data_IF_051983265687
#
_entry.id   IF_051983265687
#
_cell.length_a   1.000
_cell.length_b   1.000
_cell.length_c   1.000
_cell.angle_alpha   90.00
_cell.angle_beta   90.00
_cell.angle_gamma   90.00
#
_symmetry.space_group_name_H-M   'P 1'
#
loop_
_entity.id
_entity.type
_entity.pdbx_description
1 polymer ?
#
# COMPACT_ATOMS: atom_id res chain seq x y z
N UNK A 1 80.23 -16.96 -7.29
CA UNK A 1 79.66 -16.57 -8.76
C UNK A 1 78.27 -15.61 -8.47
N UNK A 2 78.14 -14.68 -9.08
CA UNK A 2 77.04 -13.73 -9.01
C UNK A 2 76.02 -13.81 -9.93
N UNK A 3 74.92 -13.69 -9.67
CA UNK A 3 73.61 -13.16 -10.28
C UNK A 3 72.46 -13.03 -9.22
N UNK A 4 72.01 -11.89 -8.56
CA UNK A 4 71.82 -10.45 -9.17
C UNK A 4 70.69 -10.96 -10.67
N UNK A 5 69.08 -10.44 -9.69
CA UNK A 5 68.41 -10.23 -10.62
C UNK A 5 67.10 -9.28 -9.83
N UNK A 6 66.92 -8.36 -9.62
CA UNK A 6 65.27 -7.38 -8.89
C UNK A 6 64.07 -8.11 -9.88
N UNK A 7 63.49 -8.38 -9.08
CA UNK A 7 61.83 -8.23 -9.75
C UNK A 7 61.36 -6.96 -9.73
N UNK A 8 61.51 -6.24 -10.67
CA UNK A 8 60.77 -4.45 -10.82
C UNK A 8 59.41 -4.52 -10.86
N UNK A 9 59.44 -3.50 -10.12
CA UNK A 9 57.79 -2.58 -9.81
C UNK A 9 57.48 -2.51 -11.68
N UNK A 10 56.78 -3.33 -12.33
CA UNK A 10 55.92 -3.09 -13.31
C UNK A 10 54.89 -3.78 -13.76
N UNK A 11 54.03 -4.25 -12.85
CA UNK A 11 52.72 -5.01 -13.22
C UNK A 11 51.44 -4.18 -12.96
N UNK A 12 51.86 -3.45 -11.89
CA UNK A 12 50.99 -1.97 -11.41
C UNK A 12 50.11 -0.88 -12.78
N UNK A 13 51.01 -0.89 -13.87
CA UNK A 13 51.06 0.12 -14.65
C UNK A 13 50.82 -0.11 -16.06
N UNK A 14 50.05 -1.83 -16.47
CA UNK A 14 49.79 -2.01 -17.78
C UNK A 14 48.42 -2.60 -17.89
N UNK A 15 47.62 -2.57 -16.45
CA UNK A 15 46.70 -2.76 -16.53
C UNK A 15 45.10 -1.78 -16.84
N UNK A 16 46.15 -0.61 -16.37
CA UNK A 16 45.06 0.75 -17.03
C UNK A 16 45.17 1.70 -17.57
N UNK A 17 45.35 0.94 -19.04
CA UNK A 17 44.73 1.75 -20.31
C UNK A 17 44.99 0.74 -21.38
N UNK A 18 43.58 0.14 -21.15
CA UNK A 18 43.00 -0.15 -22.57
C UNK A 18 41.61 -0.58 -22.43
N UNK A 19 40.65 0.50 -21.50
CA UNK A 19 39.62 0.60 -21.96
C UNK A 19 38.45 2.18 -22.13
N UNK A 20 39.37 3.12 -23.17
CA UNK A 20 38.99 4.13 -23.39
C UNK A 20 38.50 4.26 -25.09
N UNK A 21 37.17 4.27 -25.36
CA UNK A 21 36.74 4.58 -26.48
C UNK A 21 36.03 3.17 -27.06
N UNK A 22 34.68 3.57 -27.28
CA UNK A 22 33.52 2.19 -27.82
C UNK A 22 33.43 0.87 -27.25
N UNK A 23 32.07 1.67 -26.10
CA UNK A 23 32.04 -0.03 -25.84
C UNK A 23 30.28 0.21 -24.92
N UNK A 24 30.34 1.56 -24.55
CA UNK A 24 29.27 1.73 -23.94
C UNK A 24 27.59 2.01 -24.67
N UNK A 25 28.09 2.96 -26.49
CA UNK A 25 27.35 3.72 -27.13
C UNK A 25 26.54 2.72 -27.92
N UNK A 26 28.02 1.87 -28.14
CA UNK A 26 27.65 0.38 -29.61
C UNK A 26 26.89 -0.65 -28.66
N UNK A 27 26.56 -0.84 -27.36
CA UNK A 27 25.88 -1.74 -26.65
C UNK A 27 24.40 -1.24 -26.75
N UNK A 28 24.04 0.47 -26.54
CA UNK A 28 22.81 1.18 -26.55
C UNK A 28 22.22 1.24 -28.19
N UNK A 29 22.93 0.97 -29.11
CA UNK A 29 22.41 1.21 -30.53
C UNK A 29 21.83 0.22 -31.19
N UNK A 30 21.84 -1.16 -30.76
CA UNK A 30 21.96 -2.19 -31.42
C UNK A 30 20.37 -3.19 -31.34
N UNK A 31 19.59 -2.45 -29.93
CA UNK A 31 18.48 -3.01 -29.28
C UNK A 31 17.67 -2.34 -28.36
N UNK A 32 16.71 -1.61 -28.81
CA UNK A 32 15.58 -1.41 -27.89
C UNK A 32 15.15 -1.52 -26.75
N UNK A 33 15.97 -0.62 -26.44
CA UNK A 33 15.93 -0.44 -24.84
C UNK A 33 15.04 1.22 -24.65
N UNK A 34 14.35 1.43 -24.56
CA UNK A 34 13.30 2.36 -23.96
C UNK A 34 13.76 3.04 -22.47
N UNK A 35 14.12 3.39 -22.27
CA UNK A 35 14.54 3.92 -20.74
C UNK A 35 13.18 4.39 -20.16
N UNK A 36 12.67 3.36 -19.03
CA UNK A 36 11.28 3.19 -18.63
C UNK A 36 11.57 3.26 -17.27
N UNK A 37 13.15 3.67 -17.16
CA UNK A 37 13.28 4.11 -15.12
C UNK A 37 12.71 5.88 -14.49
N UNK A 38 11.67 5.49 -14.02
CA UNK A 38 10.92 6.00 -12.95
C UNK A 38 11.53 7.85 -12.84
N UNK A 39 10.71 9.07 -12.88
CA UNK A 39 11.14 10.14 -12.74
C UNK A 39 11.56 10.04 -11.33
N UNK A 40 12.76 10.91 -10.73
CA UNK A 40 13.23 11.08 -9.82
C UNK A 40 12.09 11.98 -9.08
N UNK A 41 11.68 11.76 -7.93
CA UNK A 41 11.14 11.92 -6.85
C UNK A 41 11.44 13.21 -6.72
N UNK A 42 11.97 14.41 -7.10
CA UNK A 42 13.01 15.60 -6.68
C UNK A 42 11.97 16.42 -6.29
N UNK A 43 11.71 16.08 -4.89
CA UNK A 43 10.94 17.01 -3.80
C UNK A 43 10.77 16.67 -2.45
N UNK A 44 11.68 17.49 -1.60
CA UNK A 44 11.60 17.31 -0.33
C UNK A 44 10.43 17.26 -0.08
N UNK A 45 9.83 16.36 1.06
CA UNK A 45 8.44 15.95 1.42
C UNK A 45 8.29 16.77 2.50
N UNK A 46 8.14 18.72 2.44
CA UNK A 46 7.95 19.41 3.21
C UNK A 46 6.38 19.13 3.24
N UNK A 47 6.26 18.32 4.82
CA UNK A 47 4.69 17.96 5.08
C UNK A 47 3.50 19.52 5.66
N UNK A 48 3.66 20.09 4.16
CA UNK A 48 2.91 21.11 3.78
C UNK A 48 1.25 20.76 4.32
N UNK A 49 0.79 20.84 5.59
CA UNK A 49 -0.74 20.57 6.03
C UNK A 49 -1.13 21.72 5.29
N UNK A 50 -2.33 21.80 4.28
CA UNK A 50 -2.77 22.58 3.20
C UNK A 50 -3.56 23.44 4.69
N UNK A 51 -3.28 24.22 5.10
CA UNK A 51 -4.95 24.89 5.94
C UNK A 51 -6.03 26.10 4.58
N UNK A 52 -6.32 25.75 4.24
CA UNK A 52 -7.80 26.11 3.70
C UNK A 52 -8.62 26.92 4.18
N UNK A 53 -8.26 28.32 4.04
CA UNK A 53 -9.35 28.81 4.68
C UNK A 53 -10.62 29.03 4.30
N UNK A 54 -11.44 28.75 5.05
CA UNK A 54 -12.69 28.72 4.88
C UNK A 54 -13.13 29.68 4.01
N UNK A 55 -13.97 29.80 2.61
CA UNK A 55 -14.15 30.77 1.98
C UNK A 55 -15.83 30.20 1.55
N UNK A 56 -17.09 30.71 2.87
CA UNK A 56 -18.23 30.01 2.56
C UNK A 56 -18.91 30.28 1.13
N UNK A 57 -19.12 29.16 0.42
CA UNK A 57 -20.86 28.89 -0.43
C UNK A 57 -21.48 28.24 0.06
N UNK A 58 -22.96 28.08 0.41
CA UNK A 58 -23.59 27.14 0.63
C UNK A 58 -23.76 25.96 -0.28
N UNK A 59 -23.30 24.47 0.23
CA UNK A 59 -23.82 23.44 -0.37
C UNK A 59 -25.46 23.34 -0.88
N UNK A 60 -24.88 22.47 -2.19
CA UNK A 60 -26.26 22.33 -2.67
C UNK A 60 -26.37 20.72 -1.81
N UNK A 61 -27.28 20.89 -1.34
CA UNK A 61 -28.63 19.54 -0.19
C UNK A 61 -28.72 18.37 -1.48
N UNK A 62 -27.65 17.91 -2.25
CA UNK A 62 -28.85 16.85 -3.17
C UNK A 62 -28.48 15.73 -3.79
N UNK A 63 -27.17 15.15 -3.25
CA UNK A 63 -27.35 13.72 -3.66
C UNK A 63 -27.64 12.35 -2.67
N UNK A 64 -28.75 11.91 -3.42
CA UNK A 64 -30.15 10.81 -2.89
C UNK A 64 -29.46 10.25 -2.93
N UNK A 65 -28.26 9.55 -3.63
CA UNK A 65 -27.51 8.14 -3.66
C UNK A 65 -26.94 7.56 -2.14
N UNK A 66 -26.70 6.06 -2.12
CA UNK A 66 -26.31 5.46 -0.85
C UNK A 66 -24.85 5.61 -0.95
N UNK A 67 -23.75 6.19 0.05
CA UNK A 67 -22.63 6.30 -0.11
C UNK A 67 -22.03 4.70 -0.68
N UNK A 68 -21.42 4.33 -1.58
CA UNK A 68 -20.70 3.17 -1.85
C UNK A 68 -19.35 2.76 -0.92
N UNK A 69 -19.11 1.90 -0.34
CA UNK A 69 -17.49 1.07 0.12
C UNK A 69 -17.39 0.40 -0.30
N UNK A 70 -16.36 0.28 -0.97
CA UNK A 70 -15.47 -1.48 -1.42
C UNK A 70 -14.12 -1.67 -0.35
N UNK A 71 -14.49 -2.66 0.46
CA UNK A 71 -13.66 -3.83 1.45
C UNK A 71 -12.79 -4.39 1.00
N UNK A 72 -11.91 -4.52 0.66
CA UNK A 72 -10.48 -5.32 0.04
C UNK A 72 -10.23 -5.87 1.34
N UNK A 73 -10.25 -7.51 1.20
CA UNK A 73 -9.43 -8.62 2.17
C UNK A 73 -8.02 -9.23 1.71
N UNK A 74 -7.41 -8.78 2.53
CA UNK A 74 -6.10 -9.65 2.02
C UNK A 74 -5.67 -10.71 2.65
N UNK A 75 -6.39 -11.85 2.74
CA UNK A 75 -5.87 -13.05 3.60
C UNK A 75 -6.10 -14.72 3.08
N UNK A 76 -4.88 -15.60 3.24
CA UNK A 76 -5.15 -16.65 3.23
C UNK A 76 -5.95 -17.78 3.46
N UNK A 77 -6.57 -16.99 4.48
CA UNK A 77 -7.63 -17.87 5.55
C UNK A 77 -8.57 -17.29 5.92
N UNK A 78 -9.81 -17.56 5.51
CA UNK A 78 -11.12 -17.40 5.64
C UNK A 78 -11.77 -16.98 6.97
N UNK A 79 -11.42 -17.60 8.38
CA UNK A 79 -11.07 -17.95 9.06
C UNK A 79 -10.05 -17.25 10.10
N UNK A 80 -9.40 -16.53 9.19
CA UNK A 80 -8.10 -15.28 10.15
C UNK A 80 -9.09 -14.18 11.00
N UNK A 81 -8.39 -13.58 12.28
CA UNK A 81 -8.27 -12.44 12.24
C UNK A 81 -8.87 -11.69 11.40
N UNK A 82 -7.95 -11.28 10.74
CA UNK A 82 -8.19 -10.33 9.21
C UNK A 82 -9.39 -10.85 8.53
N UNK A 83 -9.81 -11.59 8.41
CA UNK A 83 -11.21 -12.07 7.65
C UNK A 83 -12.48 -12.35 8.47
N UNK A 84 -11.94 -11.70 9.95
CA UNK A 84 -13.01 -11.06 11.14
C UNK A 84 -13.54 -10.02 11.40
N UNK A 85 -12.63 -9.40 11.27
CA UNK A 85 -12.17 -7.69 11.21
C UNK A 85 -12.91 -7.02 9.93
N UNK A 86 -12.74 -8.03 8.54
CA UNK A 86 -13.15 -7.60 7.65
C UNK A 86 -14.56 -7.44 7.56
N UNK A 87 -15.53 -8.28 8.30
CA UNK A 87 -16.68 -8.95 8.29
C UNK A 87 -17.24 -7.79 9.34
N UNK A 88 -16.16 -7.48 9.94
CA UNK A 88 -17.06 -6.08 10.89
C UNK A 88 -17.14 -4.87 10.48
N UNK A 89 -15.96 -4.34 9.64
CA UNK A 89 -15.95 -3.30 9.18
C UNK A 89 -17.20 -3.22 8.35
N UNK A 90 -17.49 -4.73 7.15
CA UNK A 90 -18.47 -4.53 6.36
C UNK A 90 -20.02 -4.08 7.56
N UNK A 91 -20.10 -4.73 8.56
CA UNK A 91 -21.74 -4.46 9.01
C UNK A 91 -21.70 -3.40 9.66
N UNK A 92 -20.44 -2.61 9.79
CA UNK A 92 -20.39 -1.56 10.50
C UNK A 92 -20.78 -0.36 9.37
N UNK A 93 -19.82 -0.44 8.57
CA UNK A 93 -20.37 0.43 7.21
C UNK A 93 -21.70 0.26 6.63
N UNK A 94 -22.58 -1.14 6.42
CA UNK A 94 -23.67 -1.39 6.45
C UNK A 94 -24.61 -0.40 7.57
N UNK A 95 -24.47 -0.28 8.77
CA UNK A 95 -25.23 0.27 9.83
C UNK A 95 -25.07 1.64 9.28
N UNK A 96 -24.00 1.97 9.13
CA UNK A 96 -24.03 3.66 9.06
C UNK A 96 -24.57 3.94 7.69
N UNK A 97 -25.32 3.24 6.84
CA UNK A 97 -25.80 3.50 5.54
C UNK A 97 -24.98 3.36 4.11
N UNK A 98 -24.47 2.54 4.44
CA UNK A 98 -23.40 2.31 2.97
C UNK A 98 -23.73 0.95 2.44
N UNK A 99 -23.53 1.10 0.73
CA UNK A 99 -24.04 0.15 0.14
C UNK A 99 -22.26 -0.85 0.35
N UNK A 100 -22.17 -2.26 0.73
CA UNK A 100 -20.62 -2.49 0.42
C UNK A 100 -20.40 -3.73 -0.59
N UNK A 101 -19.52 -3.13 -1.14
CA UNK A 101 -18.95 -4.36 -2.38
C UNK A 101 -17.33 -5.28 -1.43
N UNK A 102 -17.87 -6.59 -1.17
CA UNK A 102 -16.70 -7.08 -0.30
C UNK A 102 -15.66 -7.57 -1.23
N UNK A 103 -14.29 -7.50 -1.31
CA UNK A 103 -13.51 -8.14 -2.87
C UNK A 103 -12.57 -8.94 -1.66
N UNK A 104 -12.87 -10.36 -1.50
CA UNK A 104 -11.82 -10.96 -0.75
C UNK A 104 -10.63 -11.61 -2.07
N UNK A 105 -9.96 -10.83 -2.21
CA UNK A 105 -8.59 -11.45 -2.87
C UNK A 105 -8.43 -12.75 -3.04
N UNK A 106 -7.93 -13.36 -1.97
CA UNK A 106 -7.34 -14.65 -2.09
C UNK A 106 -9.34 -15.52 -2.12
N UNK A 107 -10.17 -15.25 -1.76
CA UNK A 107 -11.19 -15.95 -2.31
C UNK A 107 -12.05 -15.90 -3.74
N UNK A 108 -11.75 -14.35 -4.28
CA UNK A 108 -11.92 -14.43 -5.61
C UNK A 108 -10.50 -15.06 -6.89
N UNK A 109 -9.88 -15.51 -6.05
CA UNK A 109 -8.75 -16.17 -6.47
C UNK A 109 -7.80 -15.24 -7.72
N UNK A 110 -7.28 -13.92 -7.17
CA UNK A 110 -6.77 -12.91 -7.68
C UNK A 110 -5.37 -13.40 -7.73
N UNK A 111 -4.86 -13.22 -9.25
CA UNK A 111 -3.26 -13.49 -9.29
C UNK A 111 -2.58 -11.91 -8.73
N UNK A 112 -1.65 -12.30 -7.87
CA UNK A 112 -0.83 -11.03 -7.93
C UNK A 112 0.29 -10.60 -8.87
N UNK A 113 0.69 -11.38 -9.80
CA UNK A 113 1.52 -11.24 -10.71
C UNK A 113 1.78 -10.45 -11.61
N UNK A 114 2.49 -9.36 -12.23
CA UNK A 114 2.13 -8.71 -12.88
C UNK A 114 2.54 -9.85 -14.38
N UNK A 115 1.40 -9.57 -15.18
CA UNK A 115 1.22 -10.08 -16.42
C UNK A 115 1.32 -9.19 -17.54
N UNK A 116 1.67 -9.87 -18.49
CA UNK A 116 1.96 -8.84 -20.43
C UNK A 116 0.85 -7.88 -20.43
N UNK A 117 -0.14 -8.48 -20.39
CA UNK A 117 -1.45 -7.93 -20.66
C UNK A 117 -1.67 -7.06 -19.57
N UNK A 118 -1.28 -6.85 -18.07
CA UNK A 118 -1.20 -5.95 -17.43
C UNK A 118 -0.20 -4.55 -17.59
N UNK A 119 0.75 -5.35 -18.21
CA UNK A 119 1.67 -4.27 -18.25
C UNK A 119 1.15 -2.57 -18.80
N UNK A 120 1.48 -1.78 -18.21
CA UNK A 120 1.28 0.01 -18.54
C UNK A 120 1.27 -0.24 -20.11
N UNK A 121 0.82 0.85 -21.13
CA UNK A 121 1.47 1.78 -21.78
C UNK A 121 0.90 2.83 -22.19
N UNK A 122 2.40 3.54 -21.98
CA UNK A 122 2.58 5.22 -21.45
C UNK A 122 2.20 5.35 -22.62
N UNK A 123 2.02 5.08 -23.88
CA UNK A 123 1.76 5.58 -25.62
C UNK A 123 0.19 5.55 -25.27
N UNK A 124 -0.69 4.97 -24.68
CA UNK A 124 -1.78 4.27 -24.38
C UNK A 124 -2.44 4.90 -23.56
N UNK A 125 -3.15 5.68 -23.27
CA UNK A 125 -4.36 5.71 -21.49
C UNK A 125 -5.31 4.92 -21.39
N UNK A 126 -5.09 4.70 -22.73
CA UNK A 126 -7.12 3.70 -22.49
C UNK A 126 -6.44 2.45 -23.49
N UNK A 127 -5.44 1.72 -22.98
CA UNK A 127 -4.75 0.56 -23.04
C UNK A 127 -6.35 -0.56 -22.48
N UNK A 128 -6.74 -1.30 -23.27
CA UNK A 128 -7.81 -2.29 -22.37
C UNK A 128 -6.87 -3.24 -21.28
N UNK A 129 -6.73 -3.42 -20.48
CA UNK A 129 -6.30 -4.26 -19.46
C UNK A 129 -7.03 -5.69 -19.12
N UNK A 130 -6.26 -6.83 -18.94
CA UNK A 130 -7.46 -8.05 -18.48
C UNK A 130 -8.49 -7.85 -17.78
N UNK A 131 -9.45 -9.21 -17.93
CA UNK A 131 -10.73 -8.83 -17.95
C UNK A 131 -10.57 -8.74 -16.26
N UNK A 132 -10.21 -9.55 -15.57
CA UNK A 132 -9.52 -9.38 -14.17
C UNK A 132 -9.63 -8.18 -13.49
N UNK A 133 -7.89 -7.13 -14.22
CA UNK A 133 -7.67 -6.27 -13.95
C UNK A 133 -8.85 -4.92 -13.92
N UNK A 134 -9.75 -5.14 -15.01
CA UNK A 134 -10.86 -4.03 -15.46
C UNK A 134 -12.37 -4.24 -14.76
N UNK A 135 -12.49 -5.21 -14.45
CA UNK A 135 -13.56 -6.04 -12.90
C UNK A 135 -12.74 -4.93 -11.80
N UNK A 136 -11.79 -5.39 -11.41
CA UNK A 136 -11.43 -4.90 -10.61
C UNK A 136 -11.53 -3.37 -10.24
N UNK A 137 -10.77 -2.28 -11.24
CA UNK A 137 -11.03 -0.93 -11.74
C UNK A 137 -12.74 -0.89 -11.77
N UNK A 138 -13.28 -1.47 -12.31
CA UNK A 138 -14.81 -1.08 -12.14
C UNK A 138 -15.56 -0.84 -10.87
N UNK A 139 -15.26 -1.61 -9.66
CA UNK A 139 -15.62 -1.82 -8.44
C UNK A 139 -14.78 -0.64 -7.80
N UNK A 140 -13.67 -0.34 -7.66
CA UNK A 140 -12.71 0.95 -7.10
C UNK A 140 -13.55 2.57 -7.67
N UNK A 141 -14.01 2.16 -9.18
CA UNK A 141 -14.88 3.06 -9.67
C UNK A 141 -15.92 3.50 -9.15
N UNK A 142 -16.61 2.31 -8.66
CA UNK A 142 -18.48 2.31 -8.14
C UNK A 142 -18.12 2.79 -6.50
N UNK A 143 -17.27 2.72 -5.94
CA UNK A 143 -17.12 3.13 -4.50
C UNK A 143 -16.53 4.58 -4.15
N UNK A 144 -17.46 5.06 -3.34
CA UNK A 144 -16.41 6.35 -2.72
C UNK A 144 -16.11 6.30 -1.43
N UNK A 145 -16.15 5.31 -1.01
CA UNK A 145 -14.78 4.90 -0.09
C UNK A 145 -13.69 3.44 -0.13
N UNK A 146 -12.77 3.26 0.12
CA UNK A 146 -12.06 2.44 -0.15
C UNK A 146 -11.08 1.56 1.18
N UNK A 147 -11.64 0.67 1.58
CA UNK A 147 -11.13 0.43 2.87
C UNK A 147 -9.89 -1.38 2.64
N UNK A 148 -9.02 -1.23 2.85
CA UNK A 148 -7.99 -2.46 2.65
C UNK A 148 -8.05 -2.93 4.20
N UNK A 149 -8.42 -4.23 4.47
CA UNK A 149 -8.30 -5.00 5.67
C UNK A 149 -7.24 -6.15 5.19
N UNK A 150 -5.63 -6.03 6.06
CA UNK A 150 -4.70 -7.14 5.77
C UNK A 150 -3.75 -6.86 7.08
N UNK A 151 -3.05 -8.22 7.09
CA UNK A 151 -1.96 -8.28 8.14
C UNK A 151 -0.70 -7.95 7.58
N UNK A 152 -0.02 -6.90 8.83
CA UNK A 152 1.17 -6.19 7.70
C UNK A 152 2.47 -7.68 8.14
N UNK A 153 2.79 -7.62 6.77
CA UNK A 153 4.28 -8.39 6.42
C UNK A 153 5.29 -7.84 6.14
N UNK A 154 6.54 -7.47 6.85
CA UNK A 154 7.56 -7.14 6.59
C UNK A 154 7.45 -5.63 6.80
N UNK A 155 6.78 -5.47 7.78
CA UNK A 155 5.96 -3.40 7.70
C UNK A 155 5.48 -3.40 6.23
N UNK A 156 4.96 -4.13 5.77
CA UNK A 156 4.08 -3.94 4.79
C UNK A 156 3.00 -4.57 4.38
N UNK A 157 2.22 -4.27 2.89
CA UNK A 157 0.65 -5.45 2.79
C UNK A 157 1.53 -6.67 2.38
N UNK A 158 0.38 -7.34 2.22
CA UNK A 158 1.15 -8.84 1.64
C UNK A 158 1.30 -8.19 0.10
N UNK A 159 2.05 -9.48 -0.03
CA UNK A 159 2.24 -9.60 -1.62
C UNK A 159 1.10 -9.75 -2.40
N UNK A 160 0.08 -10.64 -2.17
CA UNK A 160 -1.50 -10.45 -2.60
C UNK A 160 -1.99 -9.28 -2.71
N UNK A 161 -2.13 -8.22 -1.90
CA UNK A 161 -2.95 -7.48 -2.02
C UNK A 161 -1.71 -6.36 -2.61
N UNK A 162 -0.05 -5.93 -2.64
CA UNK A 162 0.93 -5.43 -3.21
C UNK A 162 0.11 -5.84 -4.73
N UNK A 163 0.32 -6.85 -5.31
CA UNK A 163 0.09 -7.16 -6.80
C UNK A 163 -1.36 -6.55 -7.26
N UNK A 164 -2.14 -6.57 -6.50
CA UNK A 164 -3.28 -5.65 -6.43
C UNK A 164 -3.30 -4.56 -6.81
N UNK A 165 -2.83 -3.81 -5.70
CA UNK A 165 -2.34 -2.83 -6.25
C UNK A 165 -1.71 -2.39 -7.18
N UNK A 166 -0.35 -3.76 -8.21
CA UNK A 166 0.23 -3.06 -8.97
C UNK A 166 -0.62 -3.51 -10.49
N UNK A 167 -1.33 -4.14 -10.17
CA UNK A 167 -1.93 -4.80 -11.29
C UNK A 167 -3.03 -3.57 -11.83
N UNK A 168 -3.94 -3.36 -10.90
CA UNK A 168 -5.29 -2.40 -10.89
C UNK A 168 -4.79 -0.97 -10.88
N UNK A 169 -4.07 -0.76 -10.10
CA UNK A 169 -3.59 1.20 -9.63
C UNK A 169 -2.69 1.28 -11.32
N UNK A 170 -3.13 1.23 -12.44
CA UNK A 170 -2.31 1.46 -13.61
C UNK A 170 -2.35 2.32 -14.09
N UNK A 171 -1.66 2.96 -15.01
CA UNK A 171 -1.48 3.78 -15.85
C UNK A 171 -2.64 4.05 -16.87
N UNK A 172 -3.57 5.63 -17.08
CA UNK A 172 -4.86 5.52 -17.71
C UNK A 172 -5.46 5.26 -16.48
N UNK A 173 -5.20 4.81 -15.53
CA UNK A 173 -6.61 4.05 -14.82
C UNK A 173 -6.18 5.46 -13.57
N UNK A 174 -5.12 5.30 -12.87
CA UNK A 174 -5.10 5.43 -11.20
C UNK A 174 -3.75 6.50 -11.26
N UNK A 175 -3.28 6.11 -12.15
CA UNK A 175 -2.56 7.99 -12.73
C UNK A 175 -2.05 7.87 -13.91
N UNK A 176 -1.55 9.00 -14.38
CA UNK A 176 -1.10 9.33 -15.85
C UNK A 176 -2.09 10.24 -16.51
N UNK A 177 -3.27 10.67 -15.50
CA UNK A 177 -3.83 11.67 -16.41
C UNK A 177 -3.73 12.44 -15.49
N UNK A 178 -4.19 14.48 -16.45
CA UNK A 178 -4.13 15.43 -15.42
C UNK A 178 -4.95 15.43 -14.25
N UNK A 179 -6.51 14.66 -14.95
CA UNK A 179 -7.79 14.44 -13.64
C UNK A 179 -7.57 13.27 -13.31
N UNK A 180 -7.51 13.12 -12.03
CA UNK A 180 -7.26 11.78 -11.57
C UNK A 180 -8.65 11.22 -11.70
N UNK A 181 -8.88 9.81 -12.31
CA UNK A 181 -10.29 8.74 -12.25
C UNK A 181 -10.73 8.71 -10.43
N UNK A 182 -9.51 8.75 -9.76
CA UNK A 182 -9.54 8.50 -8.31
C UNK A 182 -10.06 9.71 -6.85
N UNK A 183 -10.04 10.99 -8.11
CA UNK A 183 -10.49 12.30 -7.49
C UNK A 183 -12.02 12.17 -6.44
N UNK A 184 -11.67 12.89 -5.21
CA UNK A 184 -13.10 13.01 -4.66
C UNK A 184 -13.42 11.75 -3.80
N UNK A 185 -12.50 10.67 -3.59
CA UNK A 185 -12.50 9.27 -3.36
C UNK A 185 -11.32 9.51 -1.99
N UNK A 186 -12.06 8.60 -1.11
CA UNK A 186 -11.36 8.14 0.21
C UNK A 186 -10.89 6.94 0.76
N UNK A 187 -9.30 6.75 1.12
CA UNK A 187 -9.09 5.38 1.41
C UNK A 187 -8.74 5.07 3.07
N UNK A 188 -8.86 4.20 3.18
CA UNK A 188 -8.40 3.79 4.84
C UNK A 188 -7.84 2.29 4.78
N UNK A 189 -6.68 2.24 5.46
CA UNK A 189 -6.00 1.00 5.19
C UNK A 189 -5.37 0.03 6.70
N UNK A 190 -6.15 -0.64 7.08
CA UNK A 190 -6.32 -1.47 8.21
C UNK A 190 -5.58 -2.60 8.04
N UNK A 191 -4.31 -2.32 8.98
CA UNK A 191 -3.21 -3.26 8.87
C UNK A 191 -3.21 -3.81 10.45
N UNK A 192 -3.26 -4.99 10.36
CA UNK A 192 -2.84 -6.03 11.88
C UNK A 192 -1.36 -6.19 11.63
N UNK A 193 -0.78 -5.87 13.13
CA UNK A 193 0.68 -5.97 13.67
C UNK A 193 0.53 -7.04 14.44
N UNK A 194 1.39 -7.91 14.26
CA UNK A 194 1.86 -9.26 15.70
C UNK A 194 2.34 -9.00 16.62
N UNK A 195 3.41 -7.90 16.63
CA UNK A 195 3.86 -7.20 17.92
C UNK A 195 2.95 -6.77 18.78
N UNK A 196 3.62 -6.28 20.08
CA UNK A 196 2.58 -5.92 21.35
C UNK A 196 2.57 -4.61 21.19
N UNK A 197 1.19 -3.98 21.53
CA UNK A 197 1.05 -2.20 21.44
C UNK A 197 1.61 -1.63 22.34
N UNK A 198 2.83 -1.81 22.77
CA UNK A 198 3.87 -1.68 24.06
C UNK A 198 4.91 -1.63 23.08
N UNK A 199 5.19 -1.97 22.01
CA UNK A 199 6.79 -2.24 21.14
C UNK A 199 6.97 -1.34 20.56
N UNK A 200 8.18 -0.79 20.56
CA UNK A 200 8.92 0.34 20.05
C UNK A 200 8.85 0.15 18.68
N UNK A 201 8.65 -0.88 17.80
CA UNK A 201 8.45 -0.86 16.80
C UNK A 201 7.00 -0.20 15.64
N UNK A 202 5.99 -0.64 16.72
CA UNK A 202 4.48 0.07 16.28
C UNK A 202 4.89 1.69 15.41
N UNK A 203 5.09 2.41 16.20
CA UNK A 203 5.07 4.10 15.66
C UNK A 203 6.07 3.84 14.35
N UNK A 204 6.92 3.27 14.31
CA UNK A 204 7.45 2.80 12.92
C UNK A 204 7.09 2.18 11.82
N UNK A 205 6.23 1.48 12.19
CA UNK A 205 5.36 0.64 11.31
C UNK A 205 4.30 1.62 10.52
N UNK A 206 3.92 2.13 11.47
CA UNK A 206 3.02 3.56 11.53
C UNK A 206 3.73 4.37 10.20
N UNK A 207 4.53 5.09 10.60
CA UNK A 207 5.31 5.87 10.01
C UNK A 207 5.82 5.27 8.83
N UNK A 208 6.33 4.05 8.40
CA UNK A 208 6.58 3.63 6.98
C UNK A 208 5.21 3.29 6.35
N UNK A 209 3.82 2.85 7.07
CA UNK A 209 3.03 2.37 5.70
C UNK A 209 2.02 3.40 5.25
N UNK A 210 2.18 4.96 6.32
CA UNK A 210 1.58 5.70 6.24
C UNK A 210 2.56 6.70 5.06
N UNK A 211 3.88 6.78 4.75
CA UNK A 211 4.71 7.10 3.72
C UNK A 211 4.61 6.78 2.42
N UNK A 212 4.38 5.26 2.14
CA UNK A 212 4.35 4.24 1.29
C UNK A 212 2.84 4.05 0.78
N UNK A 213 1.83 4.06 1.78
CA UNK A 213 0.28 3.96 1.37
C UNK A 213 -0.36 5.14 0.86
N UNK A 214 -0.18 6.34 1.96
CA UNK A 214 -0.92 7.52 2.16
C UNK A 214 -0.63 8.34 1.25
N UNK A 215 1.24 8.77 1.52
CA UNK A 215 1.68 9.40 0.76
C UNK A 215 2.50 9.20 -0.42
N UNK A 216 2.71 7.88 -0.39
CA UNK A 216 3.73 7.42 -1.69
C UNK A 216 2.21 7.22 -2.87
N UNK A 217 1.05 6.05 -2.86
CA UNK A 217 0.20 5.50 -3.69
C UNK A 217 -0.93 6.30 -3.58
N UNK A 218 -1.56 6.65 -2.49
CA UNK A 218 -2.76 7.09 -2.65
C UNK A 218 -2.69 9.07 -3.36
N UNK A 219 -1.74 9.21 -2.66
CA UNK A 219 -1.37 10.63 -3.21
C UNK A 219 -1.51 10.54 -4.55
N UNK A 220 -0.51 10.12 -5.05
CA UNK A 220 0.06 10.19 -5.98
C UNK A 220 -0.85 9.69 -7.72
N UNK A 221 -2.35 8.86 -6.83
CA UNK A 221 -2.99 8.69 -7.80
C UNK A 221 -4.38 9.76 -7.65
N UNK A 222 -4.12 10.75 -6.58
CA UNK A 222 -4.60 11.64 -6.19
C UNK A 222 -6.70 11.55 -5.51
N UNK A 223 -6.38 10.55 -4.45
CA UNK A 223 -7.47 10.26 -3.94
C UNK A 223 -7.03 11.26 -2.60
N UNK A 224 -8.44 11.78 -2.40
CA UNK A 224 -8.58 12.98 -1.32
C UNK A 224 -8.56 12.87 -0.24
N UNK A 225 -8.69 12.45 0.38
CA UNK A 225 -8.25 11.76 1.69
C UNK A 225 -7.02 10.01 1.96
N UNK A 226 -6.34 9.89 2.90
CA UNK A 226 -6.22 8.44 2.87
C UNK A 226 -5.71 8.45 4.52
N UNK A 227 -5.76 7.46 5.45
CA UNK A 227 -5.50 7.07 6.63
C UNK A 227 -5.08 5.74 6.52
N UNK A 228 -3.97 5.88 7.92
CA UNK A 228 -3.58 4.57 8.38
C UNK A 228 -3.95 4.13 9.72
N UNK A 229 -4.85 2.75 9.80
CA UNK A 229 -4.92 2.14 11.27
C UNK A 229 -3.70 0.97 10.94
N UNK A 230 -3.08 1.12 12.16
CA UNK A 230 -2.51 -0.01 12.60
C UNK A 230 -2.36 -0.83 13.75
N UNK A 231 -3.36 -2.00 14.11
CA UNK A 231 -3.61 -2.97 15.07
C UNK A 231 -3.13 -3.86 15.82
N UNK A 232 -2.27 -2.89 16.65
CA UNK A 232 -1.07 -4.46 17.51
C UNK A 232 -1.42 -5.05 17.82
N UNK A 233 -0.93 -6.32 18.56
CA UNK A 233 -1.24 -7.81 19.47
C UNK A 233 -2.27 -8.81 18.64
N UNK A 234 -2.17 -8.56 17.36
CA UNK A 234 -3.04 -9.33 16.11
C UNK A 234 -2.12 -11.17 16.60
N UNK A 235 -1.21 -11.33 17.87
CA UNK A 235 -1.19 -12.93 17.64
C UNK A 235 -1.78 -13.54 18.81
N UNK A 236 -1.94 -14.63 18.68
CA UNK A 236 -2.77 -15.36 19.89
C UNK A 236 -1.60 -15.53 21.08
N UNK A 237 -0.43 -15.37 20.49
CA UNK A 237 1.10 -15.11 21.89
C UNK A 237 1.41 -13.95 21.76
N UNK A 238 1.27 -13.15 22.96
CA UNK A 238 2.23 -11.68 22.63
C UNK A 238 3.86 -12.29 21.99
N UNK A 239 4.32 -11.32 21.48
CA UNK A 239 5.62 -11.25 20.94
C UNK A 239 6.26 -9.97 21.08
N UNK A 240 7.18 -9.85 21.33
CA UNK A 240 8.41 -8.73 21.61
C UNK A 240 9.96 -8.90 21.41
N UNK A 241 10.66 -7.81 20.88
CA UNK A 241 12.09 -8.18 21.18
C UNK A 241 12.45 -6.99 22.51
N UNK A 242 13.07 -8.07 23.26
CA UNK A 242 14.21 -7.68 24.73
C UNK A 242 15.25 -6.99 24.06
N UNK A 243 16.01 -5.67 25.23
CA UNK A 243 17.00 -5.41 24.73
C UNK A 243 18.26 -5.41 24.33
N UNK A 244 18.43 -7.21 24.14
CA UNK A 244 19.41 -7.76 23.23
C UNK A 244 19.35 -8.34 22.14
N UNK A 245 17.54 -7.73 21.67
CA UNK A 245 17.03 -8.28 20.59
C UNK A 245 16.71 -10.06 20.57
N UNK A 246 16.35 -10.57 21.60
CA UNK A 246 15.75 -11.69 21.87
C UNK A 246 14.50 -11.51 21.51
N UNK A 247 13.82 -12.64 20.59
CA UNK A 247 12.09 -12.46 20.63
C UNK A 247 11.62 -13.27 21.60
N UNK A 248 10.73 -12.56 22.58
CA UNK A 248 10.12 -13.09 23.67
C UNK A 248 8.77 -13.52 23.38
N UNK A 249 7.96 -15.13 23.53
CA UNK A 249 6.86 -15.32 23.47
C UNK A 249 6.46 -15.30 24.45
N UNK A 250 5.19 -14.78 24.58
CA UNK A 250 4.01 -15.20 25.89
C UNK A 250 3.34 -16.15 25.78
N UNK A 251 2.28 -16.43 26.61
CA UNK A 251 1.87 -17.45 26.73
C UNK A 251 0.70 -17.23 26.17
N UNK A 252 0.06 -18.06 25.74
CA UNK A 252 -1.60 -17.73 24.89
C UNK A 252 -2.83 -17.58 25.59
N UNK A 253 -3.22 -16.14 24.80
CA UNK A 253 -4.26 -15.45 25.41
C UNK A 253 -5.48 -16.60 25.27
N UNK A 254 -6.41 -16.60 26.45
CA UNK A 254 -7.04 -17.88 26.29
C UNK A 254 -8.75 -17.76 27.31
N UNK A 255 -9.65 -18.29 27.02
CA UNK A 255 -10.84 -18.05 28.14
C UNK A 255 -11.72 -16.55 27.94
N UNK A 256 -12.03 -15.89 29.21
CA UNK A 256 -12.25 -14.83 28.98
C UNK A 256 -11.38 -13.40 28.82
N UNK A 257 -9.71 -13.76 28.66
CA UNK A 257 -8.65 -13.16 28.26
C UNK A 257 -9.08 -12.58 27.00
N UNK A 258 -8.51 -14.01 26.48
CA UNK A 258 -9.12 -13.68 24.83
C UNK A 258 -10.29 -13.07 24.41
N UNK A 259 -11.54 -13.64 24.78
CA UNK A 259 -12.67 -12.72 24.50
C UNK A 259 -12.75 -11.14 24.56
N UNK A 260 -12.47 -10.51 25.68
CA UNK A 260 -11.69 -9.68 26.16
C UNK A 260 -10.88 -9.37 24.99
N UNK A 261 -9.95 -9.35 24.60
CA UNK A 261 -9.08 -8.81 23.80
C UNK A 261 -9.68 -9.20 22.05
N UNK A 262 -10.36 -9.94 21.85
CA UNK A 262 -11.29 -10.15 20.25
C UNK A 262 -11.93 -8.48 20.59
N UNK A 263 -12.83 -8.34 21.92
CA UNK A 263 -13.59 -7.23 21.67
C UNK A 263 -13.16 -6.03 21.79
N UNK A 264 -11.73 -5.62 22.38
CA UNK A 264 -11.05 -4.44 21.80
C UNK A 264 -10.54 -4.39 20.64
N UNK A 265 -10.52 -5.45 19.73
CA UNK A 265 -9.79 -5.58 18.73
C UNK A 265 -11.22 -4.94 17.24
N UNK A 266 -12.07 -5.35 18.20
CA UNK A 266 -13.28 -5.10 17.16
C UNK A 266 -13.49 -3.46 17.56
N UNK A 267 -13.37 -2.66 18.49
CA UNK A 267 -13.79 -1.61 19.47
C UNK A 267 -12.52 -0.47 18.94
N UNK A 268 -11.33 -1.10 18.72
CA UNK A 268 -10.48 0.02 18.26
C UNK A 268 -10.78 0.50 16.37
N UNK A 269 -11.44 -1.02 15.87
CA UNK A 269 -11.26 -0.92 14.43
C UNK A 269 -12.62 -0.31 13.80
N UNK A 270 -13.92 -0.01 15.55
CA UNK A 270 -14.99 0.42 14.99
C UNK A 270 -14.28 2.48 15.32
N UNK A 271 -13.81 2.86 16.21
CA UNK A 271 -13.11 3.74 16.09
C UNK A 271 -12.78 4.64 14.98
N UNK A 272 -11.49 3.46 14.67
CA UNK A 272 -10.96 4.20 13.26
C UNK A 272 -11.75 4.20 12.08
N UNK A 273 -12.84 3.55 11.73
CA UNK A 273 -13.48 3.72 11.06
C UNK A 273 -14.91 4.71 11.35
N UNK A 274 -15.13 4.95 12.54
CA UNK A 274 -16.42 5.76 12.82
C UNK A 274 -15.13 7.15 12.75
N UNK A 275 -14.28 7.79 12.76
CA UNK A 275 -13.23 8.64 13.07
C UNK A 275 -13.13 8.64 11.11
N UNK A 276 -12.89 7.81 10.21
CA UNK A 276 -12.76 8.05 9.50
C UNK A 276 -13.98 8.58 8.80
N UNK A 277 -15.42 8.19 8.70
CA UNK A 277 -16.36 8.58 8.36
C UNK A 277 -16.63 10.27 8.77
N UNK A 278 -16.30 10.45 9.93
CA UNK A 278 -16.73 11.92 10.75
C UNK A 278 -15.84 12.83 9.58
N UNK A 279 -14.59 12.47 9.33
CA UNK A 279 -13.87 13.52 8.86
C UNK A 279 -14.57 13.89 7.85
N UNK A 280 -14.35 15.37 7.24
CA UNK A 280 -14.90 16.00 6.74
C UNK A 280 -14.51 16.27 5.07
N UNK A 281 -15.44 15.56 4.08
CA UNK A 281 -15.64 15.18 3.03
C UNK A 281 -14.80 16.47 1.89
N UNK A 282 -13.94 16.13 1.43
CA UNK A 282 -13.07 17.18 0.78
C UNK A 282 -13.30 16.91 -0.76
N UNK A 283 -14.11 17.73 -1.30
CA UNK A 283 -15.32 17.96 -2.49
C UNK A 283 -14.08 17.26 -4.15
N UNK A 284 -14.62 16.53 -5.00
CA UNK A 284 -13.47 16.15 -6.13
C UNK A 284 -13.32 17.16 -6.71
#
# INVERSE_FOLDING_TARGET
MRNDRSFGANTAQQLTQRVHGSTVDEFLSTGGFRLWIVYPITGVLETQRKHHTSGGIPLSHNDTRRPTALVVVSHHRTDSLTAHIARRTVAQLEATGHRVDLLDLHAEGFDPRMNVADQPDWNDREKPYSPEVEDHMRRVLAADLIITVFPIYWAYVPALLKGWIDRVWNYGFAYGRSKSRLAGKRMLWIGLAGATADDAIIPAIHTMLDTQLSGGIAYYCGLSDSKIAVLPDAEERPQRLDSAGNLEIGEAISGAARDTHYADFERKVADHITNFLAADRIPA
#
